data_IF_504052786593
#
_entry.id   IF_504052786593
#
_cell.length_a   1.000
_cell.length_b   1.000
_cell.length_c   1.000
_cell.angle_alpha   90.00
_cell.angle_beta   90.00
_cell.angle_gamma   90.00
#
_symmetry.space_group_name_H-M   'P 1'
#
loop_
_entity.id
_entity.type
_entity.pdbx_description
1 polymer ?
#
# COMPACT_ATOMS: atom_id res chain seq x y z
N UNK A 1 4.97 -9.84 15.01
CA UNK A 1 5.03 -8.26 15.65
C UNK A 1 4.81 -7.35 13.97
N UNK A 2 6.15 -7.82 13.21
CA UNK A 2 6.28 -6.87 12.01
C UNK A 2 4.86 -6.84 10.82
N UNK A 3 4.15 -7.86 10.76
CA UNK A 3 3.27 -8.38 9.74
C UNK A 3 1.69 -7.94 10.60
N UNK A 4 1.83 -7.68 11.98
CA UNK A 4 0.88 -6.88 12.20
C UNK A 4 0.53 -5.66 12.02
N UNK A 5 1.66 -5.19 11.98
CA UNK A 5 2.53 -3.57 12.23
C UNK A 5 1.97 -2.88 10.42
N UNK A 6 2.59 -4.24 9.77
CA UNK A 6 2.17 -4.26 8.29
C UNK A 6 0.74 -3.73 7.90
N UNK A 7 0.22 -4.87 8.66
CA UNK A 7 -1.36 -4.95 8.41
C UNK A 7 -2.25 -3.47 8.92
N UNK A 8 -1.43 -2.98 9.63
CA UNK A 8 -2.56 -1.86 10.55
C UNK A 8 -1.60 -0.40 10.03
N UNK A 9 -0.86 -0.50 9.92
CA UNK A 9 -0.40 0.82 9.74
C UNK A 9 0.13 0.84 8.57
N UNK A 10 0.44 0.21 7.31
CA UNK A 10 0.88 0.16 6.30
C UNK A 10 2.43 0.31 6.46
N UNK A 11 3.28 0.36 7.53
CA UNK A 11 4.65 0.81 7.54
C UNK A 11 5.61 -0.57 7.81
N UNK A 12 6.66 -0.66 7.59
CA UNK A 12 7.48 -2.04 7.43
C UNK A 12 8.81 -1.24 7.32
N UNK A 13 9.93 -1.92 8.01
CA UNK A 13 11.23 -1.49 8.07
C UNK A 13 11.87 -2.44 6.78
N UNK A 14 11.97 -1.74 5.92
CA UNK A 14 12.87 -2.25 4.69
C UNK A 14 13.58 -1.80 3.70
N UNK A 15 13.45 -2.05 2.34
CA UNK A 15 13.99 -1.45 1.10
C UNK A 15 12.69 -0.73 0.56
N UNK A 16 11.99 -0.97 0.49
CA UNK A 16 10.47 -0.48 -0.16
C UNK A 16 10.53 -0.89 -1.87
N UNK A 17 10.46 -2.35 -1.96
CA UNK A 17 10.40 -2.99 -3.70
C UNK A 17 9.13 -3.62 -3.20
N UNK A 18 8.14 -3.83 -3.98
CA UNK A 18 7.08 -4.71 -5.02
C UNK A 18 8.10 -6.23 -4.82
N UNK A 19 7.85 -7.03 -4.63
CA UNK A 19 8.66 -8.57 -5.50
C UNK A 19 7.96 -9.46 -5.89
N UNK A 20 8.09 -10.81 -6.92
CA UNK A 20 7.21 -11.20 -7.26
C UNK A 20 8.33 -13.05 -7.76
N UNK A 21 7.41 -14.04 -7.40
CA UNK A 21 8.58 -15.00 -8.14
C UNK A 21 8.97 -14.77 -9.81
N UNK A 22 9.86 -15.60 -10.45
CA UNK A 22 9.81 -15.27 -11.50
C UNK A 22 11.02 -17.16 -11.58
N UNK A 23 10.46 -17.99 -11.78
CA UNK A 23 10.85 -19.42 -11.91
C UNK A 23 11.93 -19.82 -10.55
N UNK A 24 13.48 -19.82 -10.90
CA UNK A 24 13.60 -20.16 -9.53
C UNK A 24 14.02 -19.22 -8.79
N UNK A 25 14.20 -17.58 -9.13
CA UNK A 25 14.10 -16.36 -8.46
C UNK A 25 12.88 -15.25 -8.30
N UNK A 26 13.84 -14.39 -7.38
CA UNK A 26 12.84 -13.72 -7.27
C UNK A 26 12.92 -12.44 -7.65
N UNK A 27 12.16 -11.57 -8.60
CA UNK A 27 11.97 -10.22 -8.86
C UNK A 27 11.42 -9.11 -8.36
N UNK A 28 12.46 -7.99 -9.04
CA UNK A 28 11.87 -6.91 -8.58
C UNK A 28 10.36 -6.38 -9.43
N UNK A 29 9.13 -5.93 -8.78
CA UNK A 29 8.23 -5.92 -10.03
C UNK A 29 7.73 -4.58 -9.76
N UNK A 30 8.22 -3.68 -8.93
CA UNK A 30 8.19 -2.31 -8.63
C UNK A 30 8.89 -1.45 -7.58
N UNK A 31 9.54 -0.81 -7.68
CA UNK A 31 10.46 -0.34 -6.70
C UNK A 31 9.59 1.09 -6.20
N UNK A 32 9.30 1.35 -5.28
CA UNK A 32 8.46 2.50 -4.36
C UNK A 32 9.20 3.51 -4.23
N UNK A 33 9.02 4.85 -5.17
CA UNK A 33 9.27 6.15 -5.29
C UNK A 33 9.70 6.72 -3.74
N UNK A 34 10.93 6.88 -3.79
CA UNK A 34 11.62 7.76 -2.97
C UNK A 34 12.54 6.41 -1.59
N UNK A 35 12.37 5.58 -2.15
CA UNK A 35 12.76 4.49 -1.08
C UNK A 35 14.28 3.92 -1.61
N UNK A 36 14.60 3.22 -0.62
CA UNK A 36 16.12 2.71 -0.77
C UNK A 36 16.41 2.11 -2.01
N UNK A 37 15.45 1.29 -2.35
CA UNK A 37 15.38 0.22 -3.57
C UNK A 37 14.99 1.32 -5.05
N UNK A 38 14.11 2.41 -5.43
CA UNK A 38 14.26 3.45 -5.94
C UNK A 38 15.82 4.23 -6.05
N UNK A 39 16.01 4.91 -4.87
CA UNK A 39 17.63 5.81 -5.46
C UNK A 39 18.72 5.09 -5.43
N UNK A 40 18.39 3.54 -5.00
CA UNK A 40 19.80 2.90 -5.59
C UNK A 40 19.66 2.59 -6.94
N UNK A 41 18.32 2.99 -7.98
CA UNK A 41 18.09 2.58 -9.37
C UNK A 41 17.84 1.22 -9.32
N UNK A 42 17.48 0.17 -8.84
CA UNK A 42 16.82 -0.70 -8.93
C UNK A 42 15.67 -0.86 -9.77
N UNK A 43 15.43 -1.88 -10.95
CA UNK A 43 14.40 -1.36 -11.94
C UNK A 43 13.64 -2.80 -11.72
N UNK A 44 12.30 -2.31 -12.57
CA UNK A 44 10.98 -3.64 -12.81
C UNK A 44 11.91 -4.30 -13.46
N UNK A 45 11.69 -5.96 -13.47
CA UNK A 45 11.95 -6.79 -13.79
C UNK A 45 13.79 -7.37 -13.48
N UNK A 46 14.03 -6.63 -12.46
CA UNK A 46 15.58 -6.70 -11.60
C UNK A 46 15.60 -8.47 -10.85
N UNK A 47 16.13 -9.21 -11.14
CA UNK A 47 16.44 -10.71 -10.34
C UNK A 47 17.20 -10.36 -9.24
N UNK A 48 16.58 -10.75 -8.09
CA UNK A 48 17.10 -10.28 -6.90
C UNK A 48 18.67 -11.90 -7.03
N UNK A 49 19.79 -12.09 -6.95
CA UNK A 49 20.44 -12.96 -6.62
C UNK A 49 21.37 -13.56 -5.65
N UNK A 50 21.39 -12.25 -4.51
CA UNK A 50 21.74 -12.70 -3.27
C UNK A 50 21.54 -11.71 -2.35
N UNK A 51 21.29 -12.18 -1.18
CA UNK A 51 21.32 -10.95 -0.18
C UNK A 51 22.00 -11.29 1.16
N UNK A 52 22.98 -10.67 1.24
CA UNK A 52 23.94 -10.74 2.50
C UNK A 52 24.86 -11.87 2.29
N UNK A 53 25.08 -12.20 0.77
CA UNK A 53 25.61 -12.97 0.12
C UNK A 53 25.27 -14.36 0.28
N UNK A 54 24.07 -14.45 0.88
CA UNK A 54 23.27 -15.62 0.59
C UNK A 54 22.32 -16.14 -0.75
N UNK A 55 22.75 -16.58 -1.58
CA UNK A 55 21.97 -16.53 -2.78
C UNK A 55 20.55 -16.85 -2.46
N UNK A 56 19.65 -16.24 -3.49
CA UNK A 56 18.38 -16.28 -3.29
C UNK A 56 17.40 -17.25 -4.47
N UNK A 57 18.57 -17.85 -5.46
CA UNK A 57 18.34 -19.00 -6.09
C UNK A 57 17.26 -19.93 -5.04
N UNK A 58 15.96 -20.66 -5.46
CA UNK A 58 15.05 -21.08 -4.77
C UNK A 58 14.27 -20.95 -4.19
N UNK A 59 14.59 -20.03 -3.65
CA UNK A 59 13.56 -19.15 -2.44
C UNK A 59 12.40 -18.80 -2.42
N UNK A 60 11.22 -18.46 -1.92
CA UNK A 60 10.20 -18.20 -1.76
C UNK A 60 9.99 -16.64 -1.94
N UNK A 61 8.81 -16.12 -2.07
CA UNK A 61 8.74 -14.15 -1.92
C UNK A 61 8.35 -14.20 -0.56
N UNK A 62 8.23 -14.78 0.34
CA UNK A 62 7.92 -14.93 1.91
C UNK A 62 9.36 -14.68 2.03
N UNK A 63 10.57 -15.71 1.86
CA UNK A 63 11.65 -15.80 2.38
C UNK A 63 12.58 -15.22 1.91
N UNK A 64 12.91 -14.29 0.94
CA UNK A 64 13.26 -13.30 0.04
C UNK A 64 12.77 -12.06 1.07
N UNK A 65 11.35 -11.47 1.32
CA UNK A 65 10.44 -10.45 1.75
C UNK A 65 11.23 -10.28 2.79
N UNK A 66 11.91 -11.57 4.18
CA UNK A 66 12.10 -11.71 5.28
C UNK A 66 13.82 -11.22 5.12
N UNK A 67 14.31 -11.74 4.25
CA UNK A 67 15.35 -11.19 4.55
C UNK A 67 15.92 -9.34 4.50
N UNK A 68 14.65 -8.84 3.44
CA UNK A 68 14.58 -7.46 3.35
C UNK A 68 14.14 -6.90 3.84
N UNK A 69 13.18 -6.81 4.97
CA UNK A 69 12.99 -6.57 6.18
C UNK A 69 13.92 -6.53 7.25
N UNK A 70 13.72 -5.63 7.67
CA UNK A 70 14.51 -5.77 9.07
C UNK A 70 14.49 -3.94 9.63
N UNK A 71 15.22 -4.10 10.93
CA UNK A 71 15.23 -2.62 11.40
C UNK A 71 15.14 -1.72 10.52
N UNK A 72 14.69 -0.21 10.63
CA UNK A 72 14.97 0.98 9.87
C UNK A 72 16.53 1.43 10.44
N UNK A 73 17.23 1.69 9.53
CA UNK A 73 18.70 2.26 9.72
C UNK A 73 19.90 1.21 9.37
N UNK A 74 19.34 0.14 9.46
CA UNK A 74 20.26 -1.14 9.46
C UNK A 74 20.31 -1.33 7.86
N UNK A 75 21.51 -2.15 7.55
CA UNK A 75 22.32 -2.25 6.03
C UNK A 75 21.63 -3.68 5.53
N UNK A 76 21.51 -3.60 4.24
CA UNK A 76 21.19 -4.81 3.50
C UNK A 76 22.10 -4.97 2.24
N UNK A 77 23.48 -5.90 2.00
CA UNK A 77 23.26 -6.00 0.78
C UNK A 77 22.72 -7.20 -0.22
N UNK A 78 22.39 -6.50 -1.61
CA UNK A 78 21.65 -7.05 -2.01
C UNK A 78 22.47 -6.96 -3.67
N UNK A 79 22.42 -8.16 -4.18
CA UNK A 79 22.49 -8.62 -5.55
C UNK A 79 22.13 -8.96 -6.59
N UNK A 80 21.71 -8.14 -7.87
CA UNK A 80 20.51 -7.88 -8.87
C UNK A 80 21.36 -7.97 -10.30
N UNK A 81 20.48 -8.67 -10.88
CA UNK A 81 21.01 -8.69 -12.29
C UNK A 81 19.55 -8.24 -13.05
N UNK A 82 20.38 -7.15 -14.02
CA UNK A 82 19.03 -6.25 -14.60
C UNK A 82 18.73 -7.16 -16.24
N UNK A 83 18.00 -6.72 -16.52
CA UNK A 83 17.61 -7.32 -17.88
C UNK A 83 18.31 -7.57 -19.05
N UNK A 84 19.22 -6.62 -18.92
CA UNK A 84 20.62 -6.36 -19.75
C UNK A 84 21.38 -7.70 -19.73
N UNK A 85 21.25 -8.17 -18.10
CA UNK A 85 22.06 -9.30 -17.78
C UNK A 85 23.38 -8.81 -17.01
N UNK A 86 23.70 -7.34 -17.14
CA UNK A 86 24.69 -7.25 -16.19
C UNK A 86 24.06 -6.99 -14.61
N UNK A 87 24.98 -7.15 -14.19
CA UNK A 87 25.49 -7.06 -12.36
C UNK A 87 25.79 -6.13 -11.76
N UNK A 88 24.58 -5.62 -10.66
CA UNK A 88 24.84 -4.54 -9.89
C UNK A 88 25.06 -5.36 -8.52
N UNK A 89 25.58 -4.90 -7.72
CA UNK A 89 26.06 -4.83 -6.13
C UNK A 89 25.67 -3.80 -5.44
N UNK A 90 24.60 -3.52 -4.15
CA UNK A 90 24.40 -2.76 -3.93
C UNK A 90 24.43 -2.53 -2.45
N UNK A 91 24.84 -2.13 -1.04
CA UNK A 91 23.95 -2.01 -0.01
C UNK A 91 22.93 -1.08 0.33
N UNK A 92 21.93 -1.39 0.36
CA UNK A 92 20.58 -0.21 1.01
C UNK A 92 20.70 -0.30 2.34
N UNK A 93 20.19 1.24 3.08
CA UNK A 93 19.83 1.23 4.49
C UNK A 93 18.42 0.88 4.35
N UNK A 94 18.05 0.11 5.46
CA UNK A 94 16.75 -0.11 5.48
C UNK A 94 15.86 1.11 6.08
N UNK A 95 14.83 1.16 5.15
CA UNK A 95 14.07 2.37 6.25
C UNK A 95 12.40 2.45 6.58
N UNK A 96 11.74 3.19 7.42
CA UNK A 96 10.42 2.75 7.31
C UNK A 96 9.74 2.74 6.40
N UNK A 97 9.26 1.88 5.67
CA UNK A 97 8.62 1.98 4.23
C UNK A 97 7.17 2.16 4.75
N UNK A 98 6.35 3.40 3.63
CA UNK A 98 5.30 3.38 4.12
C UNK A 98 4.19 2.75 2.78
N UNK A 99 3.24 1.90 2.89
CA UNK A 99 2.31 1.40 1.42
C UNK A 99 0.86 2.36 1.72
N UNK A 100 0.79 3.66 0.87
CA UNK A 100 -0.44 4.16 0.76
C UNK A 100 -1.43 3.22 0.35
N UNK A 101 -2.19 3.74 1.60
CA UNK A 101 -3.58 2.96 0.74
C UNK A 101 -4.38 3.34 -0.01
N UNK A 102 -4.18 4.76 -0.28
CA UNK A 102 -4.91 4.74 -1.89
C UNK A 102 -3.33 5.32 -3.08
N UNK A 103 -3.05 4.36 -3.50
CA UNK A 103 -1.82 4.65 -4.33
C UNK A 103 -1.45 5.03 -5.54
N UNK A 104 -3.20 5.22 -5.97
CA UNK A 104 -3.21 5.95 -7.00
C UNK A 104 -5.03 6.89 -7.37
N UNK A 105 -4.92 7.86 -7.94
CA UNK A 105 -5.73 8.74 -8.03
C UNK A 105 -5.59 9.46 -9.43
N UNK A 106 -6.31 9.45 -10.34
CA UNK A 106 -6.71 10.54 -11.58
C UNK A 106 -7.60 10.14 -12.14
N UNK A 107 -8.08 10.86 -13.56
CA UNK A 107 -9.31 11.07 -14.41
C UNK A 107 -9.40 9.64 -15.26
N UNK A 108 -10.58 9.15 -14.95
CA UNK A 108 -10.42 7.84 -17.07
C UNK A 108 -11.12 8.97 -18.11
N UNK A 109 -11.64 9.75 -17.92
CA UNK A 109 -12.38 11.14 -18.80
C UNK A 109 -12.35 11.83 -18.12
N UNK A 110 -13.32 13.45 -18.86
CA UNK A 110 -13.61 14.38 -18.46
C UNK A 110 -14.28 14.65 -17.51
N UNK A 111 -14.49 14.89 -16.16
CA UNK A 111 -15.58 15.30 -15.40
C UNK A 111 -15.65 13.72 -14.21
N UNK A 112 -14.79 12.77 -14.97
CA UNK A 112 -15.23 11.32 -14.12
C UNK A 112 -13.44 10.95 -13.22
N UNK A 113 -13.60 11.26 -12.18
CA UNK A 113 -12.57 10.82 -11.35
C UNK A 113 -12.22 9.08 -11.04
N UNK A 114 -11.13 8.54 -10.97
CA UNK A 114 -10.84 7.31 -10.16
C UNK A 114 -10.00 7.39 -9.28
N UNK A 115 -10.45 6.84 -8.53
CA UNK A 115 -9.12 6.50 -7.52
C UNK A 115 -9.22 4.75 -7.05
N UNK A 116 -7.78 4.24 -7.08
CA UNK A 116 -7.53 2.84 -6.43
C UNK A 116 -7.19 2.66 -4.73
N UNK A 117 -8.59 2.28 -4.09
CA UNK A 117 -8.06 1.62 -2.61
C UNK A 117 -7.34 0.76 -2.67
N UNK A 118 -6.41 0.26 -1.74
CA UNK A 118 -5.54 -1.26 -2.11
C UNK A 118 -6.00 -1.93 -0.71
N UNK A 119 -5.59 -0.88 0.42
CA UNK A 119 -5.70 -1.37 2.22
C UNK A 119 -6.02 -0.17 3.15
N UNK A 120 -6.91 -0.27 4.17
CA UNK A 120 -7.57 0.36 4.61
C UNK A 120 -6.43 0.45 6.21
N UNK A 121 -5.36 1.31 5.36
CA UNK A 121 -4.40 1.27 6.74
C UNK A 121 -4.28 2.72 7.43
N UNK A 122 -3.55 2.76 8.39
CA UNK A 122 -3.88 3.92 9.25
C UNK A 122 -3.39 5.18 8.14
N UNK A 123 -4.13 6.28 8.67
CA UNK A 123 -4.47 7.47 7.18
C UNK A 123 -4.87 8.01 5.97
N UNK A 124 -5.48 6.22 5.54
CA UNK A 124 -6.13 6.29 4.82
C UNK A 124 -7.28 7.02 4.34
N UNK A 125 -7.72 7.38 5.23
CA UNK A 125 -9.24 8.50 4.68
C UNK A 125 -8.32 9.58 4.22
N UNK A 126 -7.25 10.46 5.36
CA UNK A 126 -6.53 11.88 4.59
C UNK A 126 -6.16 11.24 3.21
N UNK A 127 -5.60 10.57 2.81
CA UNK A 127 -4.71 10.12 1.32
C UNK A 127 -5.94 10.05 0.32
N UNK A 128 -7.54 9.50 0.95
CA UNK A 128 -8.67 9.30 0.21
C UNK A 128 -9.11 10.58 -0.09
N UNK A 129 -9.27 11.59 1.33
CA UNK A 129 -9.65 12.73 1.01
C UNK A 129 -8.72 14.00 0.16
N UNK A 130 -7.62 13.49 0.29
CA UNK A 130 -6.02 14.83 -0.44
C UNK A 130 -6.54 14.03 -2.31
N UNK A 131 -7.12 12.86 -2.39
CA UNK A 131 -7.09 12.86 -3.77
C UNK A 131 -8.29 13.39 -4.35
N UNK A 132 -9.54 13.04 -3.71
CA UNK A 132 -10.46 13.97 -3.96
C UNK A 132 -10.30 15.30 -3.89
N UNK A 133 -10.03 15.81 -3.15
CA UNK A 133 -9.50 17.75 -3.63
C UNK A 133 -8.65 17.72 -4.06
N UNK A 134 -7.75 17.57 -4.96
CA UNK A 134 -6.56 17.11 -5.85
C UNK A 134 -7.38 17.11 -7.27
N UNK A 135 -8.30 16.10 -7.33
CA UNK A 135 -9.18 15.81 -8.53
C UNK A 135 -9.90 17.26 -8.62
N UNK A 136 -10.25 17.71 -7.67
CA UNK A 136 -11.55 18.56 -7.75
C UNK A 136 -10.90 19.87 -7.64
N UNK A 137 -9.71 19.97 -7.75
CA UNK A 137 -8.88 21.25 -7.94
C UNK A 137 -8.45 21.23 -9.33
N UNK A 138 -7.97 19.99 -9.63
CA UNK A 138 -7.97 20.10 -11.13
C UNK A 138 -9.05 20.10 -12.41
N UNK A 139 -10.39 20.27 -11.96
CA UNK A 139 -11.15 19.96 -12.54
C UNK A 139 -12.52 19.55 -12.14
N UNK A 140 -13.80 19.56 -13.10
CA UNK A 140 -15.34 19.86 -12.04
C UNK A 140 -15.47 18.34 -11.98
N UNK A 141 -15.52 17.75 -10.88
CA UNK A 141 -15.95 16.14 -10.54
C UNK A 141 -17.14 16.52 -10.65
N UNK A 142 -17.37 15.23 -11.64
CA UNK A 142 -18.86 15.04 -12.10
C UNK A 142 -19.47 13.05 -11.66
N UNK A 143 -18.36 12.47 -11.39
CA UNK A 143 -18.46 11.07 -10.86
C UNK A 143 -17.18 10.67 -10.34
N UNK A 144 -17.16 9.49 -9.43
CA UNK A 144 -15.89 9.08 -9.20
C UNK A 144 -16.07 7.58 -9.23
N UNK A 145 -15.04 6.92 -9.95
CA UNK A 145 -14.95 5.55 -9.46
C UNK A 145 -14.42 4.95 -8.49
N UNK A 146 -14.13 4.51 -7.43
CA UNK A 146 -13.95 4.29 -6.12
C UNK A 146 -13.52 1.90 -6.65
N UNK A 147 -11.87 2.15 -6.84
CA UNK A 147 -11.59 0.61 -7.51
C UNK A 147 -10.52 -0.16 -5.90
N UNK A 148 -11.66 -0.64 -5.29
CA UNK A 148 -11.23 -1.96 -3.98
C UNK A 148 -11.18 -3.48 -4.53
N UNK A 149 -10.99 -3.12 -6.41
CA UNK A 149 -10.11 -4.99 -6.37
C UNK A 149 -8.92 -5.30 -5.70
N UNK A 150 -8.64 -6.55 -5.40
CA UNK A 150 -7.50 -6.88 -4.20
C UNK A 150 -7.45 -6.51 -2.77
N UNK A 151 -8.60 -4.95 -2.53
CA UNK A 151 -8.26 -4.82 -1.32
C UNK A 151 -8.75 -5.54 -0.14
N UNK A 152 -7.82 -6.49 0.77
CA UNK A 152 -7.88 -7.06 1.64
C UNK A 152 -9.37 -6.58 3.25
N UNK A 153 -9.19 -5.18 3.07
CA UNK A 153 -9.97 -5.02 4.37
C UNK A 153 -8.83 -4.26 5.20
N UNK A 154 -8.63 -4.01 6.49
CA UNK A 154 -8.00 -3.12 7.13
C UNK A 154 -8.50 -2.74 8.34
N UNK A 155 -8.04 -1.44 9.15
CA UNK A 155 -8.68 -0.61 9.83
C UNK A 155 -10.33 -0.28 9.27
N UNK A 156 -11.22 -1.10 10.45
CA UNK A 156 -12.72 -0.46 10.13
C UNK A 156 -13.19 0.98 10.85
N UNK A 157 -12.35 1.84 10.99
CA UNK A 157 -12.65 2.92 11.74
C UNK A 157 -12.13 3.86 10.73
N UNK A 158 -11.18 3.71 9.54
CA UNK A 158 -10.93 4.38 8.98
C UNK A 158 -11.62 3.68 7.38
N UNK A 159 -12.58 3.18 7.25
CA UNK A 159 -13.33 2.47 6.61
C UNK A 159 -14.93 3.07 6.60
N UNK A 160 -15.06 3.53 8.53
CA UNK A 160 -16.30 4.01 8.65
C UNK A 160 -15.90 5.56 8.24
N UNK A 161 -14.62 6.22 8.33
CA UNK A 161 -14.86 7.52 8.31
C UNK A 161 -14.76 7.70 6.63
N UNK A 162 -14.03 6.67 5.48
CA UNK A 162 -14.17 7.59 4.09
C UNK A 162 -15.59 6.91 3.93
N UNK A 163 -16.53 6.18 4.12
CA UNK A 163 -18.17 6.14 4.03
C UNK A 163 -18.47 7.76 4.35
N UNK A 164 -18.22 7.90 5.40
CA UNK A 164 -18.98 8.99 5.79
C UNK A 164 -18.32 10.11 4.70
N UNK A 165 -17.62 10.49 3.66
CA UNK A 165 -17.38 11.56 2.35
C UNK A 165 -18.47 11.25 1.77
N UNK A 166 -19.09 10.29 1.25
CA UNK A 166 -20.16 9.83 0.70
C UNK A 166 -21.61 10.09 1.27
N UNK A 167 -22.11 9.52 2.14
CA UNK A 167 -23.17 9.07 2.76
C UNK A 167 -23.36 10.50 3.84
N UNK A 168 -25.04 10.55 4.18
CA UNK A 168 -25.37 11.52 5.37
C UNK A 168 -24.84 11.36 6.29
N UNK A 169 -24.53 12.38 7.26
CA UNK A 169 -23.77 12.37 8.67
C UNK A 169 -25.00 11.28 9.58
N UNK A 170 -24.77 10.22 10.44
CA UNK A 170 -25.73 9.69 11.43
C UNK A 170 -25.99 8.49 10.51
N UNK A 171 -25.77 8.19 8.92
CA UNK A 171 -25.71 6.82 8.31
C UNK A 171 -25.35 5.67 8.85
N UNK A 172 -26.22 4.49 9.64
CA UNK A 172 -25.63 3.68 9.82
C UNK A 172 -24.59 2.42 8.71
N UNK A 173 -23.51 2.77 9.09
CA UNK A 173 -22.69 2.00 7.67
C UNK A 173 -22.17 0.27 8.28
N UNK A 174 -22.33 0.30 9.55
CA UNK A 174 -21.52 -1.25 9.88
C UNK A 174 -22.06 -1.40 11.40
N UNK A 175 -22.45 -2.80 11.44
CA UNK A 175 -23.17 -3.52 12.89
C UNK A 175 -21.82 -4.72 13.13
N UNK A 176 -21.53 -4.77 13.98
CA UNK A 176 -20.92 -6.06 14.82
C UNK A 176 -22.07 -6.71 15.55
N UNK A 177 -21.72 -8.10 15.63
CA UNK A 177 -22.62 -8.83 16.24
C UNK A 177 -21.39 -9.70 17.00
N UNK A 178 -21.67 -9.91 18.59
CA UNK A 178 -21.10 -10.94 19.13
C UNK A 178 -21.84 -12.25 19.50
N UNK A 179 -21.11 -12.95 20.48
CA UNK A 179 -21.82 -14.43 20.84
C UNK A 179 -23.01 -13.89 21.75
N UNK A 180 -23.22 -12.73 22.56
CA UNK A 180 -24.19 -12.01 23.00
C UNK A 180 -25.13 -11.05 22.82
N UNK A 181 -26.40 -11.19 23.22
CA UNK A 181 -27.17 -9.35 22.19
C UNK A 181 -26.42 -8.00 23.11
N UNK A 182 -25.68 -8.23 23.92
CA UNK A 182 -25.00 -7.08 24.32
C UNK A 182 -24.19 -6.83 23.85
N UNK A 183 -23.12 -7.64 22.90
CA UNK A 183 -22.35 -7.38 22.27
C UNK A 183 -22.43 -6.57 20.53
N UNK A 184 -23.59 -6.08 20.59
CA UNK A 184 -24.09 -5.69 19.36
C UNK A 184 -23.36 -4.48 19.16
N UNK A 185 -23.01 -3.98 18.41
CA UNK A 185 -22.13 -2.36 18.39
C UNK A 185 -22.83 -1.90 16.83
N UNK A 186 -23.64 -0.56 17.00
CA UNK A 186 -23.75 -0.11 15.44
C UNK A 186 -22.51 1.07 15.49
N UNK A 187 -22.27 1.11 14.20
CA UNK A 187 -21.40 2.30 13.55
C UNK A 187 -22.07 3.06 13.01
N UNK A 188 -22.16 4.58 13.13
CA UNK A 188 -22.54 5.46 12.33
C UNK A 188 -21.15 6.42 11.44
N UNK A 189 -21.80 7.25 10.42
CA UNK A 189 -21.11 8.29 10.05
C UNK A 189 -21.07 9.75 11.45
N UNK A 190 -19.96 10.31 11.06
CA UNK A 190 -20.15 11.60 12.04
C UNK A 190 -19.66 12.85 11.32
N UNK A 191 -19.18 12.35 10.65
CA UNK A 191 -19.30 13.83 9.22
C UNK A 191 -20.19 14.16 8.18
N UNK A 192 -20.01 15.53 8.08
CA UNK A 192 -21.22 15.35 6.70
C UNK A 192 -20.25 14.87 5.19
N UNK A 193 -20.82 14.61 4.35
CA UNK A 193 -20.63 14.27 3.14
C UNK A 193 -20.07 15.47 2.40
N UNK A 194 -18.60 15.42 1.57
CA UNK A 194 -17.73 15.99 0.84
C UNK A 194 -18.29 15.92 -0.46
N UNK A 195 -18.41 14.54 -1.05
CA UNK A 195 -19.15 14.73 -2.19
C UNK A 195 -20.65 14.62 -1.92
N UNK A 196 -21.42 15.77 -2.61
CA UNK A 196 -22.80 15.87 -2.38
C UNK A 196 -23.57 14.98 -3.64
N UNK A 197 -24.98 14.30 -3.88
CA UNK A 197 -25.23 13.85 -4.92
C UNK A 197 -25.02 14.28 -6.24
#
# INVERSE_FOLDING_TARGET
ETDFELLTTGKYGGVGALIRKKGDWVKISQPYAGTPSDRAGLKIGDLILSIDGKSAKGLTTEEVSGMLKGEPGSKVKITVMHLDSTQQSVTLRRERISIPGVPYAGWVKEGIGYIRHSDFTEGCYEEMRAAIDRLRAEGELKGLVLDYRSNGGGIMQEAIKILGMFVPKGTEVVSTKGRTEDSRQVYRTSSEPILPD
#
